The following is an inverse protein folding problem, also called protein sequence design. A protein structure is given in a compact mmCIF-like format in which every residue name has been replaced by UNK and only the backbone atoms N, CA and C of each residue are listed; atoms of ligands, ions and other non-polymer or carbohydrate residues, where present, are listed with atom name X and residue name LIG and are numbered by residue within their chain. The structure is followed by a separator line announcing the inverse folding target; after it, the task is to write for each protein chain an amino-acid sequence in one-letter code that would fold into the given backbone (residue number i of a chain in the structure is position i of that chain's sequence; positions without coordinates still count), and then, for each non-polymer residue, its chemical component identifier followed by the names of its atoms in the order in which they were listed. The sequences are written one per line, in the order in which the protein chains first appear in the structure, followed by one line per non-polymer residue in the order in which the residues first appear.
data_IF_050782659923
#
_entry.id   IF_050782659923
#
_cell.length_a   1.000
_cell.length_b   1.000
_cell.length_c   1.000
_cell.angle_alpha   90.00
_cell.angle_beta   90.00
_cell.angle_gamma   90.00
#
_symmetry.space_group_name_H-M   'P 1'
#
loop_
_entity.id
_entity.type
_entity.pdbx_description
1 polymer ?
#
# COMPACT_ATOMS: atom_id res chain seq x y z
N UNK A 1 -8.58 -19.48 -9.90
CA UNK A 1 -8.19 -18.16 -9.46
C UNK A 1 -9.20 -18.21 -8.77
N UNK A 2 -9.29 -17.87 -7.23
CA UNK A 2 -9.77 -17.67 -6.02
C UNK A 2 -10.23 -16.19 -5.92
N UNK A 3 -11.27 -15.70 -6.51
CA UNK A 3 -11.82 -14.43 -6.70
C UNK A 3 -10.93 -13.71 -4.98
N UNK A 4 -10.85 -12.57 -4.24
CA UNK A 4 -11.19 -11.82 -3.52
C UNK A 4 -12.72 -11.35 -3.42
N UNK A 5 -13.52 -12.66 -2.11
CA UNK A 5 -14.35 -12.69 -2.31
C UNK A 5 -14.88 -11.57 -1.15
N UNK A 6 -14.43 -10.22 -1.21
CA UNK A 6 -15.14 -9.00 -0.40
C UNK A 6 -16.96 -8.77 -0.22
N UNK A 7 -17.01 -9.31 0.85
CA UNK A 7 -18.56 -9.50 1.29
C UNK A 7 -19.22 -8.14 1.17
N UNK A 8 -18.76 -6.66 1.69
CA UNK A 8 -18.92 -5.70 1.64
C UNK A 8 -17.61 -4.89 1.10
N UNK A 9 -18.30 -3.41 0.81
CA UNK A 9 -17.72 -2.07 0.37
C UNK A 9 -16.72 -2.36 1.44
N UNK A 10 -16.95 -2.20 2.52
CA UNK A 10 -15.89 -1.91 3.59
C UNK A 10 -14.65 -2.68 4.04
N UNK A 11 -14.92 -4.14 3.35
CA UNK A 11 -13.86 -4.93 3.27
C UNK A 11 -13.08 -4.49 2.20
N UNK A 12 -13.33 -4.09 1.38
CA UNK A 12 -12.40 -3.32 0.48
C UNK A 12 -11.03 -2.21 1.02
N UNK A 13 -11.86 -1.24 1.38
CA UNK A 13 -11.46 -0.11 2.13
C UNK A 13 -10.20 -0.60 3.23
N UNK A 14 -10.72 -1.50 4.01
CA UNK A 14 -9.69 -2.50 4.56
C UNK A 14 -9.08 -2.58 4.48
N UNK A 15 -8.83 -3.43 3.22
CA UNK A 15 -7.65 -3.71 2.32
C UNK A 15 -6.78 -2.74 1.97
N UNK A 16 -7.57 -2.04 1.08
CA UNK A 16 -6.35 -0.71 0.61
C UNK A 16 -5.71 -0.12 1.56
N UNK A 17 -6.29 0.20 2.80
CA UNK A 17 -5.14 0.48 3.88
C UNK A 17 -4.34 -0.14 4.63
N UNK A 18 -4.61 -1.40 4.28
CA UNK A 18 -3.34 -2.10 4.83
C UNK A 18 -2.54 -2.87 4.00
N UNK A 19 -2.98 -2.44 2.55
CA UNK A 19 -1.55 -2.85 1.95
C UNK A 19 -1.08 -1.75 0.59
N UNK A 20 -1.58 -0.39 0.84
CA UNK A 20 -0.66 0.54 1.08
C UNK A 20 0.24 1.10 2.14
N UNK A 21 0.30 0.21 3.08
CA UNK A 21 1.18 0.32 4.31
C UNK A 21 2.35 0.23 3.96
N UNK A 22 4.03 0.45 4.43
CA UNK A 22 5.04 0.44 4.49
C UNK A 22 5.03 -1.37 5.29
N UNK A 23 4.57 -1.57 6.22
CA UNK A 23 4.43 -2.96 6.84
C UNK A 23 4.10 -3.94 5.79
N UNK A 24 2.94 -3.58 5.06
CA UNK A 24 2.81 -4.81 3.81
C UNK A 24 4.28 -4.68 2.72
N UNK A 25 4.43 -3.20 2.59
CA UNK A 25 5.23 -3.26 1.29
C UNK A 25 6.72 -4.04 1.47
N UNK A 26 7.13 -3.82 3.10
CA UNK A 26 8.38 -4.43 3.67
C UNK A 26 8.17 -5.73 3.45
N UNK A 27 7.00 -6.76 4.24
CA UNK A 27 6.68 -7.86 4.45
C UNK A 27 6.77 -8.62 2.98
N UNK A 28 5.83 -7.76 1.78
CA UNK A 28 6.14 -8.62 0.48
C UNK A 28 7.28 -8.32 -0.48
N UNK A 29 7.96 -7.47 0.43
CA UNK A 29 9.73 -7.45 -0.90
C UNK A 29 10.48 -8.77 0.08
N UNK A 30 10.27 -8.91 1.28
CA UNK A 30 11.06 -10.27 1.91
C UNK A 30 10.95 -10.81 1.36
N UNK A 31 9.48 -11.46 1.21
CA UNK A 31 8.74 -13.08 0.65
C UNK A 31 8.42 -13.38 -0.49
N UNK A 32 8.70 -12.44 -1.64
CA UNK A 32 8.21 -12.68 -2.77
C UNK A 32 9.31 -11.97 -4.35
N UNK A 33 8.78 -12.44 -5.30
CA UNK A 33 9.92 -12.12 -6.31
C UNK A 33 9.59 -10.58 -7.06
N UNK A 34 8.66 -9.91 -6.24
CA UNK A 34 8.60 -8.42 -6.78
C UNK A 34 8.37 -7.72 -7.98
N UNK A 35 7.94 -9.15 -8.74
CA UNK A 35 7.45 -8.60 -10.15
C UNK A 35 5.93 -9.65 -10.05
N UNK A 36 5.17 -9.79 -9.60
CA UNK A 36 3.81 -9.74 -9.36
C UNK A 36 3.02 -9.91 -7.87
N UNK A 37 2.30 -9.58 -8.17
CA UNK A 37 1.19 -8.84 -6.48
C UNK A 37 -0.05 -10.18 -7.23
N UNK A 38 0.06 -11.06 -6.76
CA UNK A 38 -0.95 -11.98 -6.84
C UNK A 38 -1.69 -12.34 -5.25
N UNK A 39 -3.04 -12.95 -5.76
CA UNK A 39 -4.35 -13.23 -4.78
C UNK A 39 -3.19 -13.69 -3.09
N UNK A 40 -2.55 -14.74 -3.53
CA UNK A 40 -1.94 -15.59 -2.58
C UNK A 40 -1.40 -14.81 -1.42
N UNK A 41 -0.26 -14.15 -2.42
CA UNK A 41 0.37 -13.13 -1.81
C UNK A 41 -0.39 -12.11 -0.46
N UNK A 42 -1.17 -11.93 -0.96
CA UNK A 42 -1.98 -10.58 -0.14
C UNK A 42 -2.72 -11.67 0.94
N UNK A 43 -3.46 -12.63 0.73
CA UNK A 43 -3.83 -14.07 1.64
C UNK A 43 -2.50 -14.23 2.62
N UNK A 44 -1.43 -14.11 2.12
CA UNK A 44 -0.86 -14.81 3.47
C UNK A 44 -0.39 -13.93 4.29
N UNK A 45 -0.43 -12.41 4.08
CA UNK A 45 0.16 -11.19 4.48
C UNK A 45 -0.63 -11.45 6.42
N UNK A 46 0.21 -11.78 7.40
CA UNK A 46 -0.36 -12.57 8.93
C UNK A 46 -1.36 -10.90 9.48
N UNK A 47 -2.35 -10.46 8.99
CA UNK A 47 -3.28 -9.49 9.05
C UNK A 47 -4.74 -10.49 9.47
N UNK A 48 -5.44 -10.23 10.49
CA UNK A 48 -6.44 -10.41 10.64
C UNK A 48 -7.24 -9.74 10.78
N UNK A 49 -8.20 -9.38 10.06
CA UNK A 49 -9.26 -7.79 9.37
C UNK A 49 -10.29 -8.27 10.78
N UNK A 50 -11.14 -9.50 10.81
CA UNK A 50 -11.85 -9.73 11.84
C UNK A 50 -11.76 -9.65 13.28
N UNK A 51 -10.54 -9.75 13.85
CA UNK A 51 -9.96 -9.31 14.90
C UNK A 51 -9.15 -8.15 15.31
N UNK A 52 -8.74 -7.27 14.26
CA UNK A 52 -8.33 -5.92 14.84
C UNK A 52 -8.94 -5.57 15.53
N UNK A 53 -8.23 -5.12 16.51
CA UNK A 53 -9.19 -3.77 17.24
C UNK A 53 -9.39 -2.34 16.68
N UNK A 54 -8.38 -2.27 15.49
CA UNK A 54 -8.13 -0.77 15.19
C UNK A 54 -8.92 -0.53 13.82
N UNK A 55 -9.63 -1.88 13.56
CA UNK A 55 -10.17 -1.93 11.94
C UNK A 55 -11.28 -0.81 11.82
N UNK A 56 -12.15 -0.12 12.60
CA UNK A 56 -12.89 0.95 12.63
C UNK A 56 -11.67 2.10 12.36
N UNK A 57 -10.55 2.43 12.49
CA UNK A 57 -9.71 3.73 12.18
C UNK A 57 -9.05 3.56 10.61
N UNK A 58 -8.87 2.05 10.53
CA UNK A 58 -8.35 1.67 9.54
C UNK A 58 -9.55 1.78 8.30
N UNK A 59 -10.73 1.60 8.76
CA UNK A 59 -11.44 2.02 7.14
C UNK A 59 -11.63 3.26 7.16
N UNK A 60 -11.72 3.95 8.24
CA UNK A 60 -12.02 5.38 7.93
C UNK A 60 -10.44 5.99 7.02
N UNK A 61 -9.25 5.80 7.55
CA UNK A 61 -7.62 5.98 7.08
C UNK A 61 -7.99 5.40 5.21
N UNK A 62 -8.58 4.51 5.28
CA UNK A 62 -8.54 3.75 3.87
C UNK A 62 -9.30 4.23 3.18
N UNK A 63 -10.71 4.85 3.22
CA UNK A 63 -11.33 5.81 2.51
C UNK A 63 -11.08 6.94 2.46
N UNK A 64 -10.22 7.90 3.66
CA UNK A 64 -9.70 9.68 3.45
C UNK A 64 -8.24 8.99 2.10
N UNK A 65 -7.53 7.87 2.37
CA UNK A 65 -6.68 7.83 1.13
C UNK A 65 -6.61 7.55 -0.04
N UNK A 66 -8.09 6.93 -0.38
CA UNK A 66 -8.59 6.34 -1.40
C UNK A 66 -8.71 7.55 -2.15
N UNK A 67 -9.91 8.55 -1.20
CA UNK A 67 -10.66 9.67 -2.22
C UNK A 67 -9.32 11.06 -2.06
N UNK A 68 -8.06 10.99 -1.37
CA UNK A 68 -7.04 11.42 -1.28
C UNK A 68 -6.70 11.33 -2.95
N UNK A 69 -6.08 10.04 -3.02
CA UNK A 69 -5.24 9.24 -4.01
C UNK A 69 -6.00 9.76 -5.67
N UNK A 70 -7.18 9.92 -5.86
CA UNK A 70 -7.97 10.16 -6.47
C UNK A 70 -8.42 11.72 -6.76
N UNK A 71 -7.94 12.63 -5.88
CA UNK A 71 -8.39 14.01 -5.78
C UNK A 71 -6.95 14.24 -6.33
N UNK A 72 -5.52 14.01 -6.28
CA UNK A 72 -4.32 13.97 -6.65
C UNK A 72 -4.10 13.41 -7.68
N UNK A 73 -4.47 12.57 -8.41
CA UNK A 73 -4.31 11.48 -9.92
C UNK A 73 -4.17 12.78 -10.85
N UNK A 74 -3.46 12.62 -11.68
CA UNK A 74 -2.85 13.46 -13.03
C UNK A 74 -4.11 12.53 -14.09
N UNK A 75 -4.81 13.78 -14.91
CA UNK A 75 -5.68 13.43 -16.04
C UNK A 75 -5.18 13.62 -16.97
N UNK A 76 -4.58 12.55 -18.11
CA UNK A 76 -3.87 13.00 -18.88
C UNK A 76 -4.76 12.17 -20.27
N UNK A 77 -5.18 13.46 -21.35
CA UNK A 77 -6.07 13.09 -22.36
C UNK A 77 -4.63 12.20 -23.31
N UNK A 78 -4.92 11.29 -24.30
CA UNK A 78 -4.40 11.07 -25.05
C UNK A 78 -5.26 10.65 -26.45
N UNK A 79 -4.97 11.37 -27.63
CA UNK A 79 -5.89 11.11 -28.84
C UNK A 79 -5.04 10.02 -29.55
N UNK A 80 -6.07 8.70 -30.40
CA UNK A 80 -5.47 7.95 -31.25
C UNK A 80 -5.86 7.94 -32.35
N UNK A 81 -5.64 7.81 -33.29
CA UNK A 81 -6.50 8.35 -34.84
C UNK A 81 -7.69 6.67 -34.87
N UNK A 82 -7.07 5.98 -34.27
CA UNK A 82 -8.16 4.68 -34.75
C UNK A 82 -9.43 4.22 -33.39
N UNK A 83 -9.21 5.22 -32.53
CA UNK A 83 -9.46 4.70 -30.99
C UNK A 83 -10.29 5.93 -30.84
N UNK A 84 -10.28 7.12 -30.71
CA UNK A 84 -10.12 8.58 -30.33
C UNK A 84 -9.82 8.99 -29.07
N UNK A 85 -10.06 9.70 -28.26
CA UNK A 85 -9.79 10.16 -26.87
C UNK A 85 -9.73 9.13 -25.53
N UNK A 86 -8.68 8.90 -25.43
CA UNK A 86 -8.74 8.35 -23.89
C UNK A 86 -8.34 8.76 -23.16
N UNK A 87 -9.40 9.09 -21.93
CA UNK A 87 -8.62 9.77 -20.80
C UNK A 87 -8.17 8.37 -19.97
N UNK A 88 -6.73 8.77 -19.35
CA UNK A 88 -6.06 7.68 -18.27
C UNK A 88 -5.50 8.85 -16.87
N UNK A 89 -6.01 7.71 -15.37
CA UNK A 89 -5.53 8.55 -14.35
C UNK A 89 -4.23 8.03 -14.02
N UNK A 90 -3.66 9.28 -13.68
CA UNK A 90 -1.82 8.91 -13.17
C UNK A 90 -1.89 9.35 -11.58
N UNK A 91 -1.95 7.87 -10.99
CA UNK A 91 -1.66 8.17 -9.66
C UNK A 91 -0.28 8.38 -9.06
N UNK A 92 -0.14 9.01 -8.13
CA UNK A 92 1.15 9.76 -7.61
C UNK A 92 1.12 9.42 -5.79
N UNK A 93 1.09 8.07 -5.55
CA UNK A 93 1.06 7.37 -3.84
C UNK A 93 2.09 8.73 -3.00
N UNK A 94 3.13 8.94 -3.73
CA UNK A 94 3.75 9.72 -3.16
C UNK A 94 2.82 10.98 -1.87
N UNK A 95 2.05 11.80 -3.00
CA UNK A 95 1.28 12.74 -2.91
C UNK A 95 0.03 12.66 -1.74
N UNK A 96 -0.02 11.41 -1.54
CA UNK A 96 -1.01 10.74 -0.02
C UNK A 96 -0.20 10.39 0.87
N UNK A 97 0.91 10.37 0.42
CA UNK A 97 1.88 10.03 1.87
C UNK A 97 1.84 10.04 3.26
N UNK A 98 1.03 11.74 3.56
CA UNK A 98 0.94 11.74 4.86
C UNK A 98 -0.22 10.99 5.15
N UNK A 99 -1.18 10.42 4.48
CA UNK A 99 -2.14 9.26 4.51
C UNK A 99 -1.78 8.14 4.72
N UNK A 100 -0.75 7.64 4.67
CA UNK A 100 0.22 6.34 4.88
C UNK A 100 0.55 6.31 6.16
N UNK A 101 1.12 7.26 6.16
CA UNK A 101 2.26 7.46 7.31
C UNK A 101 1.03 7.12 8.47
N UNK A 102 -0.21 7.77 8.63
CA UNK A 102 -1.09 7.32 9.70
C UNK A 102 -1.65 5.86 9.64
N UNK A 103 -2.03 5.41 8.43
CA UNK A 103 -2.31 4.14 8.38
C UNK A 103 -1.13 3.16 9.00
N UNK A 104 0.05 3.25 8.82
CA UNK A 104 1.39 2.55 9.59
C UNK A 104 1.38 2.82 10.74
N UNK A 105 1.13 3.88 11.74
CA UNK A 105 1.26 4.35 13.17
C UNK A 105 0.13 3.48 13.72
N UNK A 106 -1.42 3.24 12.86
CA UNK A 106 -1.95 2.09 13.34
C UNK A 106 -1.81 0.36 13.47
N UNK A 107 -0.86 0.60 12.19
CA UNK A 107 -0.61 -0.98 12.17
C UNK A 107 0.23 -1.33 12.91
N UNK A 108 1.49 -0.36 13.34
CA UNK A 108 2.41 -0.16 14.47
C UNK A 108 2.34 -0.54 15.51
N UNK A 109 0.74 -0.11 16.46
CA UNK A 109 0.35 -0.25 17.28
C UNK A 109 -0.44 -1.88 17.14
N UNK A 110 -1.29 -1.93 16.12
CA UNK A 110 -1.97 -3.48 16.36
C UNK A 110 -0.71 -4.77 15.97
N UNK A 111 0.29 -4.41 15.88
CA UNK A 111 1.75 -5.42 15.72
C UNK A 111 2.43 -4.90 16.77
N UNK A 112 2.09 -4.06 17.82
CA UNK A 112 2.87 -3.61 19.36
C UNK A 112 4.50 -3.67 18.76
N UNK A 113 4.59 -2.81 17.48
CA UNK A 113 5.99 -2.44 16.80
C UNK A 113 6.04 -0.88 17.69
N UNK A 114 7.45 -0.34 18.24
CA UNK A 114 7.90 0.51 18.78
C UNK A 114 8.28 0.96 17.96
N UNK A 115 8.92 2.44 18.32
CA UNK A 115 9.08 3.52 17.22
C UNK A 115 10.17 3.15 16.57
N UNK A 116 11.12 2.70 17.08
CA UNK A 116 12.40 2.32 16.49
C UNK A 116 12.12 1.08 15.44
N UNK A 117 11.32 0.28 15.84
CA UNK A 117 10.92 -0.68 14.57
C UNK A 117 10.32 -0.63 14.15
N UNK A 118 9.38 0.95 13.92
CA UNK A 118 8.29 0.90 12.83
C UNK A 118 9.42 2.00 11.77
N UNK A 119 10.07 2.65 12.77
CA UNK A 119 11.08 3.88 11.48
C UNK A 119 12.37 2.44 10.70
N UNK A 120 12.48 1.55 11.46
CA UNK A 120 13.39 0.34 10.41
C UNK A 120 12.78 0.13 9.49
N UNK A 121 11.05 -0.57 10.08
CA UNK A 121 10.61 -0.92 8.58
C UNK A 121 10.81 0.48 7.36
N UNK A 122 10.55 2.00 7.75
CA UNK A 122 10.13 2.22 6.98
C UNK A 122 11.16 2.87 6.07
N UNK A 123 12.08 3.05 6.84
CA UNK A 123 13.74 3.42 6.19
C UNK A 123 14.26 2.09 5.38
N UNK A 124 13.62 0.95 5.51
CA UNK A 124 14.09 -0.76 5.11
C UNK A 124 14.64 -0.58 4.22
N UNK A 125 13.80 -0.16 3.10
CA UNK A 125 14.41 -0.12 1.12
C UNK A 125 15.71 0.73 1.02
N UNK A 126 15.48 2.10 1.38
CA UNK A 126 16.46 2.68 1.24
C UNK A 126 17.90 3.08 1.86
N UNK A 127 17.78 1.81 3.09
CA UNK A 127 18.92 1.65 3.52
C UNK A 127 19.72 0.29 3.17
N UNK A 128 18.73 -0.65 3.05
CA UNK A 128 19.44 -2.19 2.52
C UNK A 128 19.34 -2.12 1.35
N UNK A 129 18.04 -1.87 0.43
CA UNK A 129 17.76 -2.57 -1.20
C UNK A 129 18.24 -1.36 -1.92
N UNK A 130 18.54 -0.23 -1.78
CA UNK A 130 19.04 0.68 -3.18
C UNK A 130 20.37 1.63 -2.12
N UNK A 131 20.49 1.57 -1.10
CA UNK A 131 21.93 1.98 -0.70
C UNK A 131 23.14 1.13 -1.39
N UNK A 132 22.78 -0.32 -1.21
CA UNK A 132 23.59 -1.12 -1.63
C UNK A 132 24.40 -1.26 -2.86
N UNK A 133 23.40 -1.05 -4.16
CA UNK A 133 23.53 -0.73 -4.93
C UNK A 133 25.10 0.40 -5.40
N UNK A 134 24.88 1.15 -4.70
CA UNK A 134 26.33 2.43 -4.78
C UNK A 134 27.09 2.14 -4.34
N UNK A 135 27.60 1.30 -3.33
CA UNK A 135 29.00 0.70 -3.24
C UNK A 135 29.47 -0.44 -3.98
N UNK A 136 28.95 -1.22 -4.98
CA UNK A 136 29.16 -2.22 -5.32
C UNK A 136 30.25 -1.57 -7.18
N UNK A 137 30.03 -0.19 -7.02
CA UNK A 137 30.64 0.29 -8.43
C UNK A 137 32.26 1.20 -8.18
N UNK A 138 32.76 0.86 -7.09
CA UNK A 138 33.79 1.01 -6.75
C UNK A 138 35.10 -0.52 -7.28
#
# INVERSE_FOLDING_TARGET
MKRLNFHSEQTFVWVIAVLSSDVWWWYYTLHFDMYNCKDYMMYSFPFDYDSCKYIAELEKLGKELSDDMYENAEKKIQSYATTGNRMQLIFRPTLSKPKIEKIDAVLAKHYGLDEEQTEFIKSYDNKYRLTKDNEDEE
#
